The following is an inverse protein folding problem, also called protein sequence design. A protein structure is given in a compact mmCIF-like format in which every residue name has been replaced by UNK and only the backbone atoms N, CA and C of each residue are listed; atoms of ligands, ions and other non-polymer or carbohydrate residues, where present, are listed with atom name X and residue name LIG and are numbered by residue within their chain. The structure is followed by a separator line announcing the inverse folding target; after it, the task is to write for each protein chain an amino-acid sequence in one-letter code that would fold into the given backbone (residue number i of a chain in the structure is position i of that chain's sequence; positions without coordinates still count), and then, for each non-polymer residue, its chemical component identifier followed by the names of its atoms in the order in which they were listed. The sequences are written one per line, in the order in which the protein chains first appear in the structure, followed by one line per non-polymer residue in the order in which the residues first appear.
data_IF_155765677036
#
_entry.id   IF_155765677036
#
_cell.length_a   1.000
_cell.length_b   1.000
_cell.length_c   1.000
_cell.angle_alpha   90.00
_cell.angle_beta   90.00
_cell.angle_gamma   90.00
#
_symmetry.space_group_name_H-M   'P 1'
#
loop_
_entity.id
_entity.type
_entity.pdbx_description
1 polymer ?
#
# COMPACT_ATOMS: atom_id res chain seq x y z
N UNK A 1 60.99 19.54 1.57
CA UNK A 1 60.20 17.99 0.97
C UNK A 1 58.68 18.51 0.92
N UNK A 2 58.57 18.39 -0.19
CA UNK A 2 57.03 19.71 -0.90
C UNK A 2 56.33 18.48 -1.78
N UNK A 3 55.51 17.85 -0.80
CA UNK A 3 54.85 16.75 -1.88
C UNK A 3 53.65 17.27 -2.26
N UNK A 4 53.94 17.28 -3.65
CA UNK A 4 52.83 17.64 -4.83
C UNK A 4 51.97 16.79 -5.16
N UNK A 5 50.69 16.73 -4.94
CA UNK A 5 49.73 15.81 -5.11
C UNK A 5 49.62 15.56 -6.52
N UNK A 6 49.99 14.35 -6.25
CA UNK A 6 49.98 13.63 -8.23
C UNK A 6 48.68 13.85 -9.03
N UNK A 7 48.65 14.28 -9.78
CA UNK A 7 47.75 14.52 -11.20
C UNK A 7 46.69 13.42 -11.04
N UNK A 8 47.48 12.30 -10.87
CA UNK A 8 46.65 10.79 -11.21
C UNK A 8 45.06 10.80 -10.03
N UNK A 9 45.71 11.10 -8.57
CA UNK A 9 44.81 10.41 -7.79
C UNK A 9 43.26 11.50 -8.26
N UNK A 10 43.65 12.68 -8.67
CA UNK A 10 41.99 13.40 -8.73
C UNK A 10 41.42 13.14 -9.94
N UNK A 11 42.33 12.32 -11.45
CA UNK A 11 41.81 11.91 -11.76
C UNK A 11 41.08 10.54 -11.80
N UNK A 12 42.10 9.68 -11.08
CA UNK A 12 41.03 8.41 -10.30
C UNK A 12 39.71 8.84 -9.54
N UNK A 13 40.06 9.57 -8.77
CA UNK A 13 39.14 9.71 -7.89
C UNK A 13 37.45 10.81 -8.73
N UNK A 14 37.63 11.24 -9.86
CA UNK A 14 36.70 11.98 -10.79
C UNK A 14 35.82 10.52 -11.19
N UNK A 15 36.73 9.94 -11.56
CA UNK A 15 36.66 8.12 -12.65
C UNK A 15 35.27 7.55 -11.69
N UNK A 16 35.85 7.59 -10.48
CA UNK A 16 35.77 6.42 -9.55
C UNK A 16 34.17 7.22 -9.14
N UNK A 17 34.08 8.49 -9.02
CA UNK A 17 32.83 9.26 -9.00
C UNK A 17 31.59 9.14 -9.97
N UNK A 18 32.19 9.37 -11.27
CA UNK A 18 31.26 8.66 -12.21
C UNK A 18 30.97 7.81 -12.56
N UNK A 19 31.46 6.57 -12.09
CA UNK A 19 31.24 4.95 -11.89
C UNK A 19 30.06 4.84 -10.96
N UNK A 20 30.37 5.40 -9.87
CA UNK A 20 29.46 5.19 -8.87
C UNK A 20 28.28 6.20 -8.82
N UNK A 21 28.44 7.57 -9.65
CA UNK A 21 27.53 8.10 -10.14
C UNK A 21 26.52 7.48 -11.52
N UNK A 22 26.69 6.59 -12.05
CA UNK A 22 26.20 5.24 -13.30
C UNK A 22 25.79 4.31 -12.46
N UNK A 23 26.37 3.88 -11.51
CA UNK A 23 25.79 2.55 -10.71
C UNK A 23 24.59 2.85 -9.84
N UNK A 24 24.52 4.09 -9.40
CA UNK A 24 23.47 4.76 -8.45
C UNK A 24 22.27 5.03 -9.26
N UNK A 25 22.35 6.09 -11.04
CA UNK A 25 21.34 5.66 -11.38
C UNK A 25 20.84 4.51 -11.85
N UNK A 26 21.58 3.57 -12.77
CA UNK A 26 21.26 2.09 -12.38
C UNK A 26 20.36 1.34 -11.81
N UNK A 27 20.49 1.28 -10.21
CA UNK A 27 20.04 1.05 -9.19
C UNK A 27 18.56 1.89 -8.87
N UNK A 28 18.42 3.01 -9.21
CA UNK A 28 17.33 3.95 -9.00
C UNK A 28 16.35 3.66 -10.01
N UNK A 29 16.98 3.12 -11.11
CA UNK A 29 15.75 3.57 -12.09
C UNK A 29 15.13 1.91 -12.29
N UNK A 30 15.89 0.49 -11.83
CA UNK A 30 15.71 -0.55 -11.41
C UNK A 30 14.22 -0.33 -9.75
N UNK A 31 14.73 0.22 -8.94
CA UNK A 31 14.14 0.75 -7.90
C UNK A 31 12.71 1.37 -8.42
N UNK A 32 13.16 2.18 -9.16
CA UNK A 32 11.76 2.89 -9.76
C UNK A 32 10.91 1.81 -10.66
N UNK A 33 11.42 1.00 -11.55
CA UNK A 33 10.50 0.18 -12.03
C UNK A 33 9.83 -1.04 -11.57
N UNK A 34 10.65 -1.67 -9.88
CA UNK A 34 10.07 -2.29 -9.25
C UNK A 34 9.01 -1.72 -8.26
N UNK A 35 8.96 -0.57 -7.35
CA UNK A 35 8.05 0.35 -7.51
C UNK A 35 6.70 0.61 -8.37
N UNK A 36 6.79 0.79 -9.75
CA UNK A 36 5.68 0.95 -10.58
C UNK A 36 5.04 -0.18 -10.64
N UNK A 37 5.75 -1.44 -10.71
CA UNK A 37 4.97 -2.88 -10.94
C UNK A 37 4.92 -3.00 -9.29
N UNK A 38 4.91 -3.22 -8.27
CA UNK A 38 4.38 -2.89 -7.25
C UNK A 38 3.26 -2.17 -7.16
N UNK A 39 2.92 -0.64 -7.67
CA UNK A 39 1.90 -0.18 -7.46
C UNK A 39 0.78 -0.75 -8.79
N UNK A 40 1.26 -1.47 -9.49
CA UNK A 40 0.43 -1.84 -10.86
C UNK A 40 -0.19 -3.00 -10.78
N UNK A 41 0.56 -4.27 -9.42
CA UNK A 41 -0.09 -5.16 -9.00
C UNK A 41 -1.14 -5.14 -7.91
N UNK A 42 -0.59 -3.88 -7.08
CA UNK A 42 -1.89 -3.90 -5.72
C UNK A 42 -3.08 -3.08 -6.53
N UNK A 43 -2.57 -2.56 -7.56
CA UNK A 43 -4.19 -1.75 -8.35
C UNK A 43 -4.71 -3.10 -8.87
N UNK A 44 -4.32 -4.13 -9.53
CA UNK A 44 -5.02 -5.11 -9.81
C UNK A 44 -5.86 -5.82 -9.36
N UNK A 45 -5.06 -5.85 -8.25
CA UNK A 45 -5.79 -6.84 -6.91
C UNK A 45 -6.90 -5.86 -5.88
N UNK A 46 -6.62 -4.84 -5.93
CA UNK A 46 -7.68 -3.61 -5.72
C UNK A 46 -8.91 -3.90 -6.26
N UNK A 47 -9.19 -3.77 -7.95
CA UNK A 47 -9.76 -4.14 -8.95
C UNK A 47 -10.53 -5.25 -8.43
N UNK A 48 -9.56 -6.30 -8.62
CA UNK A 48 -10.29 -7.64 -8.18
C UNK A 48 -10.95 -7.89 -6.72
N UNK A 49 -10.75 -7.28 -6.16
CA UNK A 49 -11.39 -7.21 -4.48
C UNK A 49 -12.90 -6.18 -4.32
N UNK A 50 -12.78 -4.91 -5.10
CA UNK A 50 -13.82 -4.35 -5.30
C UNK A 50 -14.73 -5.03 -5.99
N UNK A 51 -14.37 -6.21 -7.44
CA UNK A 51 -15.80 -6.80 -8.07
C UNK A 51 -15.93 -7.90 -7.24
N UNK A 52 -15.32 -8.66 -6.45
CA UNK A 52 -15.54 -9.24 -5.60
C UNK A 52 -16.75 -9.13 -4.49
N UNK A 53 -15.99 -8.23 -3.88
CA UNK A 53 -16.66 -7.45 -2.85
C UNK A 53 -18.13 -7.02 -3.20
N UNK A 54 -18.39 -6.20 -4.44
CA UNK A 54 -19.78 -5.91 -4.84
C UNK A 54 -20.26 -7.05 -4.95
N UNK A 55 -20.29 -8.20 -5.53
CA UNK A 55 -20.81 -9.49 -6.46
C UNK A 55 -21.12 -10.40 -4.87
N UNK A 56 -20.12 -10.27 -4.05
CA UNK A 56 -20.68 -10.78 -2.93
C UNK A 56 -21.45 -10.54 -1.95
N UNK A 57 -21.68 -8.57 -2.13
CA UNK A 57 -22.74 -7.91 -0.92
C UNK A 57 -24.25 -8.40 -2.16
N UNK A 58 -24.01 -8.62 -3.44
CA UNK A 58 -25.06 -8.40 -4.19
C UNK A 58 -25.70 -9.54 -3.95
N UNK A 59 -24.92 -10.79 -3.91
CA UNK A 59 -24.85 -12.67 -3.34
C UNK A 59 -25.66 -12.43 -2.26
N UNK A 60 -25.31 -11.65 -0.99
CA UNK A 60 -25.95 -11.97 0.56
C UNK A 60 -26.77 -10.52 0.45
N UNK A 61 -27.02 -9.93 -0.40
CA UNK A 61 -28.65 -9.35 -0.38
C UNK A 61 -30.04 -10.15 -0.92
N UNK A 62 -29.31 -10.82 -1.83
CA UNK A 62 -30.20 -11.59 -2.60
C UNK A 62 -30.65 -12.71 -1.67
N UNK A 63 -29.62 -13.65 -0.83
CA UNK A 63 -29.93 -14.35 0.38
C UNK A 63 -30.94 -14.01 1.42
N UNK A 64 -30.75 -12.48 1.85
CA UNK A 64 -31.47 -12.00 2.54
C UNK A 64 -32.57 -11.69 2.08
N UNK A 65 -33.00 -11.55 0.88
CA UNK A 65 -34.34 -11.65 0.46
C UNK A 65 -35.07 -13.14 0.32
N UNK A 66 -34.06 -13.52 -0.02
CA UNK A 66 -34.37 -15.04 -0.63
C UNK A 66 -35.28 -15.88 0.95
N UNK A 67 -34.49 -15.40 2.39
CA UNK A 67 -34.54 -15.81 3.64
C UNK A 67 -35.79 -15.18 3.81
N UNK A 68 -36.16 -14.20 3.85
CA UNK A 68 -37.56 -13.45 3.83
C UNK A 68 -38.80 -13.83 3.30
N UNK A 69 -38.43 -14.33 1.57
CA UNK A 69 -39.39 -14.52 0.80
C UNK A 69 -40.14 -16.05 1.34
N UNK A 70 -38.91 -16.97 1.92
CA UNK A 70 -39.35 -18.33 2.41
C UNK A 70 -40.03 -17.96 3.61
N UNK A 71 -40.07 -16.86 4.45
CA UNK A 71 -40.71 -16.97 6.01
C UNK A 71 -41.36 -16.04 6.06
N UNK A 72 -42.49 -15.37 4.56
CA UNK A 72 -43.13 -14.36 4.61
C UNK A 72 -44.27 -14.97 5.09
N UNK A 73 -45.04 -16.27 5.09
CA UNK A 73 -46.27 -16.45 5.04
C UNK A 73 -46.65 -16.31 6.61
N UNK A 74 -45.46 -16.71 7.63
CA UNK A 74 -45.07 -17.56 8.88
C UNK A 74 -44.43 -16.44 9.97
N UNK A 75 -43.63 -15.93 9.76
CA UNK A 75 -42.67 -14.89 10.04
C UNK A 75 -42.00 -13.99 9.57
N UNK A 76 -42.35 -12.89 9.07
CA UNK A 76 -42.11 -12.20 8.20
C UNK A 76 -41.31 -11.10 9.20
N UNK A 77 -41.93 -11.05 10.24
CA UNK A 77 -41.00 -10.49 11.47
C UNK A 77 -39.83 -10.81 12.04
N UNK A 78 -39.89 -11.84 12.30
CA UNK A 78 -38.89 -12.85 12.63
C UNK A 78 -37.52 -12.64 11.77
N UNK A 79 -37.69 -12.99 10.26
CA UNK A 79 -37.03 -13.06 9.49
C UNK A 79 -36.29 -11.93 8.88
N UNK A 80 -36.99 -10.89 9.10
CA UNK A 80 -36.22 -9.59 8.48
C UNK A 80 -35.44 -9.00 10.38
N UNK A 81 -36.01 -9.17 11.20
CA UNK A 81 -35.12 -9.20 12.60
C UNK A 81 -33.97 -9.84 12.17
N UNK A 82 -33.72 -10.85 11.87
CA UNK A 82 -32.89 -12.19 11.88
C UNK A 82 -31.40 -11.52 10.61
N UNK A 83 -32.17 -10.94 9.30
CA UNK A 83 -31.54 -10.90 8.25
C UNK A 83 -30.91 -9.39 8.35
N UNK A 84 -31.91 -8.43 9.20
CA UNK A 84 -31.19 -7.17 9.61
C UNK A 84 -30.19 -7.36 10.76
N UNK A 85 -30.04 -8.25 11.66
CA UNK A 85 -29.10 -8.27 12.78
C UNK A 85 -27.81 -8.99 11.97
N UNK A 86 -27.99 -9.91 11.44
CA UNK A 86 -26.88 -10.87 10.60
C UNK A 86 -26.04 -9.48 9.45
N UNK A 87 -26.77 -8.54 8.39
CA UNK A 87 -26.13 -7.47 7.81
C UNK A 87 -25.47 -6.73 8.83
N UNK A 88 -26.22 -6.12 9.84
CA UNK A 88 -25.31 -5.26 11.00
C UNK A 88 -24.61 -6.06 11.51
N UNK A 89 -24.65 -7.65 12.39
CA UNK A 89 -22.81 -7.94 12.88
C UNK A 89 -22.14 -8.23 11.41
N UNK A 90 -22.10 -8.48 10.38
CA UNK A 90 -21.33 -8.63 9.09
C UNK A 90 -20.38 -7.75 8.94
N UNK A 91 -21.57 -6.23 8.73
CA UNK A 91 -21.11 -4.45 8.38
C UNK A 91 -20.11 -4.36 9.84
N UNK A 92 -20.38 -4.48 11.41
CA UNK A 92 -19.61 -4.04 12.43
C UNK A 92 -18.51 -4.64 12.54
N UNK A 93 -18.52 -5.55 12.24
CA UNK A 93 -17.15 -6.82 12.24
C UNK A 93 -16.14 -6.28 10.79
N UNK A 94 -16.58 -6.28 9.85
CA UNK A 94 -16.20 -5.34 8.57
C UNK A 94 -15.30 -4.14 9.49
N UNK A 95 -16.01 -3.43 9.59
CA UNK A 95 -15.49 -1.85 10.09
C UNK A 95 -14.49 -2.23 10.89
N UNK A 96 -15.17 -2.58 11.73
CA UNK A 96 -13.75 -2.95 13.08
C UNK A 96 -12.60 -3.12 12.30
N UNK A 97 -12.47 -4.32 12.21
CA UNK A 97 -11.15 -5.22 10.91
C UNK A 97 -10.56 -3.91 10.43
N UNK A 98 -11.22 -2.90 9.37
CA UNK A 98 -10.71 -1.94 8.53
C UNK A 98 -10.32 -0.70 9.40
N UNK A 99 -11.21 -0.57 10.37
CA UNK A 99 -10.50 0.37 11.29
C UNK A 99 -8.92 -0.19 12.44
N UNK A 100 -9.08 -1.68 12.44
CA UNK A 100 -7.19 -2.16 13.14
C UNK A 100 -6.81 -1.96 12.02
N UNK A 101 -7.08 -2.20 10.89
CA UNK A 101 -6.19 -1.94 9.64
C UNK A 101 -5.04 -0.93 9.61
N UNK A 102 -6.53 0.51 9.59
CA UNK A 102 -5.76 1.62 9.40
C UNK A 102 -5.14 1.79 10.52
N UNK A 103 -5.54 1.84 11.24
CA UNK A 103 -4.77 2.71 12.08
C UNK A 103 -3.09 1.37 12.75
N UNK A 104 -3.37 0.39 12.20
CA UNK A 104 -2.01 -0.45 12.52
C UNK A 104 -1.17 -0.40 11.12
N UNK A 105 -1.54 0.24 10.16
CA UNK A 105 -0.28 0.24 8.80
C UNK A 105 -0.01 1.36 9.05
N UNK A 106 1.37 1.48 9.20
CA UNK A 106 2.18 2.88 8.58
C UNK A 106 2.11 3.08 6.95
N UNK A 107 1.95 4.30 7.00
CA UNK A 107 2.21 5.08 5.97
C UNK A 107 3.32 4.79 4.90
N UNK A 108 3.19 3.76 3.76
CA UNK A 108 4.59 3.53 3.75
C UNK A 108 5.24 4.08 2.83
N UNK A 109 4.99 4.99 2.30
CA UNK A 109 5.90 6.34 1.49
C UNK A 109 6.27 7.30 2.75
N UNK A 110 5.70 7.66 3.73
CA UNK A 110 5.93 8.90 4.31
C UNK A 110 6.76 8.81 5.79
N UNK A 111 7.10 7.76 6.09
CA UNK A 111 8.43 6.93 6.83
C UNK A 111 9.66 7.47 5.87
N UNK A 112 9.52 6.55 4.83
CA UNK A 112 10.91 6.47 4.06
C UNK A 112 10.91 7.90 3.35
N UNK A 113 9.98 8.70 2.66
CA UNK A 113 10.35 9.85 2.68
C UNK A 113 10.99 10.64 4.05
N UNK A 114 10.46 10.89 5.23
CA UNK A 114 11.04 11.51 6.26
C UNK A 114 12.90 11.40 6.42
N UNK A 115 12.46 9.64 6.06
CA UNK A 115 13.95 9.15 6.37
C UNK A 115 14.64 9.57 5.50
N UNK A 116 14.29 9.61 4.03
CA UNK A 116 15.32 10.18 2.86
C UNK A 116 15.48 12.05 3.20
N UNK A 117 14.80 12.35 3.64
CA UNK A 117 14.98 14.22 3.73
C UNK A 117 15.55 14.36 4.74
N UNK A 118 15.95 13.56 5.83
CA UNK A 118 17.38 13.30 7.13
C UNK A 118 18.25 13.21 6.37
N UNK A 119 18.57 12.16 5.43
CA UNK A 119 19.41 11.67 4.86
C UNK A 119 20.10 12.79 3.87
N UNK A 120 19.19 13.56 3.04
CA UNK A 120 19.58 14.53 2.29
C UNK A 120 20.46 16.06 3.37
N UNK A 121 19.32 15.96 4.47
CA UNK A 121 19.68 16.95 5.02
C UNK A 121 21.31 16.72 5.97
N UNK A 122 21.40 15.34 6.25
CA UNK A 122 23.04 15.40 6.78
C UNK A 122 23.95 15.32 6.01
N UNK A 123 23.60 14.86 4.43
CA UNK A 123 24.87 14.85 3.07
C UNK A 123 25.27 16.61 3.05
N UNK A 124 24.06 17.42 3.43
CA UNK A 124 23.70 18.75 2.92
C UNK A 124 25.19 19.19 4.04
N UNK A 125 25.58 19.14 5.10
CA UNK A 125 26.61 19.32 5.98
C UNK A 125 26.16 20.74 6.47
N UNK A 126 26.19 21.03 7.68
CA UNK A 126 26.16 22.48 8.90
C UNK A 126 26.97 23.59 7.51
N UNK A 127 26.87 24.51 7.29
CA UNK A 127 27.32 25.96 6.51
C UNK A 127 28.21 26.14 7.36
#
# INVERSE_FOLDING_TARGET
MTDTPSPGVKEALGALGADLAALARVRLELVAIELKEASQRQKRMLQLAVVAALFLAAGLLALGVLVVVLFWDSYRIAALVAVCAAYLGIGGWAFWRLRDIAENSPAPLAATIAELERDIEMIRGPE
#
